data_IF_267912417127
#
_entry.id   IF_267912417127
#
_cell.length_a   1.000
_cell.length_b   1.000
_cell.length_c   1.000
_cell.angle_alpha   90.00
_cell.angle_beta   90.00
_cell.angle_gamma   90.00
#
_symmetry.space_group_name_H-M   'P 1'
#
loop_
_entity.id
_entity.type
_entity.pdbx_description
1 polymer ?
#
# COMPACT_ATOMS: atom_id res chain seq x y z
N UNK A 1 -2.54 6.82 -6.24
CA UNK A 1 -3.36 5.91 -5.40
C UNK A 1 -2.98 4.55 -5.44
N UNK A 2 -2.87 3.72 -4.40
CA UNK A 2 -2.22 2.35 -4.16
C UNK A 2 -3.81 1.09 -4.22
N UNK A 3 -3.36 0.41 -5.66
CA UNK A 3 -4.02 -0.62 -6.18
C UNK A 3 -4.33 -1.43 -5.00
N UNK A 4 -3.47 -1.56 -4.01
CA UNK A 4 -3.78 -2.95 -2.79
C UNK A 4 -4.47 -2.54 -1.91
N UNK A 5 -5.20 -1.59 -1.66
CA UNK A 5 -6.41 -1.18 -0.84
C UNK A 5 -7.56 -1.83 -1.21
N UNK A 6 -7.53 -2.32 -2.41
CA UNK A 6 -8.86 -3.08 -2.77
C UNK A 6 -8.32 -4.27 -3.84
N UNK A 7 -7.42 -5.16 -3.09
CA UNK A 7 -6.72 -6.13 -3.35
C UNK A 7 -6.75 -7.65 -2.20
N UNK A 8 -7.26 -8.72 -3.09
CA UNK A 8 -7.43 -9.41 -1.97
C UNK A 8 -6.55 -10.16 -0.82
N UNK A 9 -4.62 -9.69 -1.23
CA UNK A 9 -3.96 -10.19 -0.46
C UNK A 9 -3.32 -8.90 0.54
N UNK A 10 -3.91 -7.98 0.46
CA UNK A 10 -3.49 -6.58 1.36
C UNK A 10 -2.70 -6.72 2.44
N UNK A 11 -4.00 -7.12 3.30
CA UNK A 11 -2.79 -7.83 4.65
C UNK A 11 -2.27 -9.29 4.47
N UNK A 12 -1.51 -9.69 3.58
CA UNK A 12 -0.70 -10.39 3.75
C UNK A 12 0.49 -10.67 2.29
N UNK A 13 0.23 -9.16 2.16
CA UNK A 13 0.90 -9.07 0.49
C UNK A 13 2.83 -8.23 1.55
N UNK A 14 3.38 -8.82 1.18
CA UNK A 14 5.03 -8.13 0.95
C UNK A 14 5.45 -6.87 0.66
N UNK A 15 4.21 -6.85 -0.60
CA UNK A 15 4.94 -5.51 -1.16
C UNK A 15 3.83 -4.53 -0.81
N UNK A 16 3.05 -4.39 -0.39
CA UNK A 16 1.94 -3.58 0.55
C UNK A 16 2.38 -3.36 1.82
N UNK A 17 3.19 -4.63 2.83
CA UNK A 17 3.50 -4.07 3.98
C UNK A 17 4.93 -3.08 3.61
N UNK A 18 5.95 -2.99 2.64
CA UNK A 18 6.86 -1.91 2.32
C UNK A 18 5.86 -1.00 2.25
N UNK A 19 5.08 -0.56 1.57
CA UNK A 19 4.58 0.77 1.08
C UNK A 19 3.90 1.32 2.94
N UNK A 20 3.21 0.43 3.56
CA UNK A 20 3.05 0.47 5.01
C UNK A 20 3.80 1.27 5.95
N UNK A 21 5.52 0.82 5.66
CA UNK A 21 6.32 1.24 5.99
C UNK A 21 6.70 2.49 5.74
N UNK A 22 7.08 2.80 4.47
CA UNK A 22 7.19 4.11 3.69
C UNK A 22 6.02 4.41 4.12
N UNK A 23 5.06 4.90 4.67
CA UNK A 23 3.94 5.44 4.72
C UNK A 23 4.07 6.05 6.07
N UNK A 24 4.66 5.12 7.31
CA UNK A 24 4.66 5.42 8.15
C UNK A 24 3.60 4.83 8.73
N UNK A 25 2.86 4.31 8.54
CA UNK A 25 1.00 3.42 9.33
C UNK A 25 1.64 2.34 9.56
N UNK A 26 0.61 2.01 10.33
CA UNK A 26 0.48 0.39 11.48
C UNK A 26 0.53 -1.10 9.95
N UNK A 27 1.03 -1.95 10.66
CA UNK A 27 1.01 -2.92 9.56
C UNK A 27 -0.37 -3.49 9.64
N UNK A 28 -1.17 -4.05 8.76
CA UNK A 28 -2.29 -5.26 8.87
C UNK A 28 -1.76 -6.55 9.79
N UNK A 29 -1.01 -6.84 9.41
CA UNK A 29 -0.29 -8.11 9.69
C UNK A 29 1.40 -7.77 9.86
N UNK A 30 1.93 -8.42 10.65
CA UNK A 30 3.00 -8.29 11.48
C UNK A 30 4.45 -9.54 10.53
N UNK A 31 3.83 -10.41 9.93
CA UNK A 31 4.21 -11.69 9.24
C UNK A 31 3.97 -11.84 7.98
N UNK A 32 3.53 -10.85 6.65
CA UNK A 32 3.43 -11.44 5.59
C UNK A 32 3.98 -12.06 4.70
N UNK A 33 2.89 -12.88 4.23
CA UNK A 33 3.42 -14.10 3.59
C UNK A 33 3.13 -14.34 1.82
N UNK A 34 2.58 -13.61 1.68
CA UNK A 34 2.47 -13.66 0.15
C UNK A 34 3.63 -12.69 -0.69
N UNK A 35 4.52 -13.06 -1.53
CA UNK A 35 5.19 -12.64 -2.64
C UNK A 35 4.29 -12.43 -3.80
N UNK A 36 3.86 -11.10 -3.81
CA UNK A 36 3.53 -10.35 -5.08
C UNK A 36 4.53 -10.69 -6.63
N UNK A 37 3.63 -10.79 -7.75
CA UNK A 37 4.59 -10.83 -9.07
C UNK A 37 4.43 -9.77 -9.70
N UNK A 38 5.71 -9.07 -10.01
CA UNK A 38 6.05 -7.94 -10.57
C UNK A 38 5.15 -6.61 -10.19
N UNK A 39 4.85 -6.08 -8.70
CA UNK A 39 4.58 -5.47 -8.40
C UNK A 39 5.01 -4.30 -9.06
N UNK A 40 4.24 -3.20 -9.49
CA UNK A 40 4.77 -2.18 -9.96
C UNK A 40 4.81 -0.90 -9.21
N UNK A 41 5.82 -0.32 -8.57
CA UNK A 41 5.59 0.56 -7.51
C UNK A 41 5.82 2.08 -8.12
N UNK A 42 4.85 2.82 -8.04
CA UNK A 42 5.36 4.23 -8.13
C UNK A 42 5.70 5.49 -7.40
N UNK A 43 7.17 5.90 -7.33
CA UNK A 43 7.21 6.53 -6.48
C UNK A 43 7.41 8.13 -6.87
N UNK A 44 6.65 8.99 -6.25
CA UNK A 44 6.20 10.23 -5.98
C UNK A 44 7.59 10.89 -5.08
N UNK A 45 8.00 11.90 -6.09
CA UNK A 45 8.32 13.14 -5.22
C UNK A 45 7.72 14.24 -5.20
N UNK A 46 7.36 14.52 -3.40
CA UNK A 46 6.71 15.62 -3.24
C UNK A 46 7.47 16.65 -2.09
N UNK A 47 7.23 18.08 -2.52
CA UNK A 47 7.68 19.16 -2.28
C UNK A 47 7.36 19.65 -0.91
N UNK A 48 7.77 19.54 -0.03
CA UNK A 48 7.47 20.07 1.67
C UNK A 48 7.14 21.40 1.71
N UNK A 49 6.68 21.81 2.54
CA UNK A 49 6.47 23.38 3.07
C UNK A 49 8.15 23.85 3.28
N UNK A 50 8.59 23.25 4.09
CA UNK A 50 9.66 23.34 4.74
C UNK A 50 11.36 23.37 3.84
N UNK A 51 11.03 23.71 2.60
CA UNK A 51 12.11 23.31 1.59
C UNK A 51 12.72 21.81 1.33
N UNK A 52 11.76 20.99 2.28
CA UNK A 52 12.31 19.49 2.08
C UNK A 52 11.67 18.39 1.01
N UNK A 53 11.93 17.23 1.14
CA UNK A 53 11.75 17.07 -0.04
C UNK A 53 11.17 15.77 0.75
N UNK A 54 9.86 14.81 0.30
CA UNK A 54 9.05 13.75 0.74
C UNK A 54 9.14 12.80 -0.64
N UNK A 55 8.67 11.37 -0.22
CA UNK A 55 8.50 10.67 -1.39
C UNK A 55 7.30 9.58 -0.65
N UNK A 56 6.34 9.31 -1.73
CA UNK A 56 5.70 8.69 -1.57
C UNK A 56 5.57 7.03 -2.64
N UNK A 57 5.39 6.42 -1.92
CA UNK A 57 5.01 4.31 -2.69
C UNK A 57 3.49 4.61 -2.92
N UNK A 58 3.07 4.34 -3.88
CA UNK A 58 2.33 3.51 -4.65
C UNK A 58 2.13 2.27 -5.58
N UNK A 59 1.58 1.04 -5.39
CA UNK A 59 1.28 -0.15 -5.90
C UNK A 59 0.52 0.63 -7.16
N UNK A 60 1.01 0.46 -8.35
CA UNK A 60 0.17 0.91 -9.93
C UNK A 60 -0.32 -0.07 -10.34
N UNK A 61 0.09 -1.32 -10.14
CA UNK A 61 -0.06 -2.32 -11.25
C UNK A 61 0.68 -3.67 -10.59
N UNK A 62 -0.04 -4.56 -10.55
CA UNK A 62 1.12 -6.02 -9.83
C UNK A 62 0.21 -7.62 -10.57
N UNK A 63 0.61 -7.65 -10.65
CA UNK A 63 0.60 -9.67 -11.54
C UNK A 63 -0.08 -10.41 -10.87
N UNK A 64 0.12 -10.14 -9.12
CA UNK A 64 -1.06 -10.81 -8.72
C UNK A 64 -2.29 -10.73 -7.96
N UNK A 65 -2.43 -8.88 -8.32
CA UNK A 65 -3.65 -8.56 -8.06
C UNK A 65 -4.66 -9.15 -8.26
N UNK A 66 -5.75 -9.44 -7.38
CA UNK A 66 -6.98 -10.42 -7.22
C UNK A 66 -8.23 -8.93 -6.70
N UNK A 67 -8.97 -8.39 -7.97
CA UNK A 67 -9.53 -7.46 -6.92
C UNK A 67 -10.71 -7.50 -6.08
N UNK A 68 -10.88 -7.23 -5.03
CA UNK A 68 -11.38 -7.36 -4.14
C UNK A 68 -11.65 -5.91 -3.77
N UNK A 69 -12.82 -5.12 -4.16
CA UNK A 69 -13.21 -3.63 -3.84
C UNK A 69 -13.67 -3.46 -2.63
N UNK A 70 -12.90 -2.60 -1.64
CA UNK A 70 -12.51 -1.94 -0.27
C UNK A 70 -12.54 -2.87 0.67
N UNK A 71 -11.61 -3.98 0.27
CA UNK A 71 -11.25 -4.90 1.15
C UNK A 71 -10.62 -4.26 2.20
N UNK A 72 -9.45 -2.84 2.42
CA UNK A 72 -8.79 -2.16 3.09
C UNK A 72 -9.94 -1.53 4.04
N UNK A 73 -10.99 -1.39 3.58
CA UNK A 73 -11.90 -0.51 4.86
C UNK A 73 -12.43 -1.26 5.27
N UNK A 74 -12.50 -3.26 5.00
CA UNK A 74 -13.68 -3.85 6.27
C UNK A 74 -12.95 -4.18 6.94
N UNK A 75 -11.29 -4.07 6.44
CA UNK A 75 -10.20 -4.77 7.35
C UNK A 75 -10.40 -3.50 8.80
N UNK A 76 -10.21 -2.71 8.23
CA UNK A 76 -10.02 -0.92 9.21
C UNK A 76 -11.26 -0.37 8.92
N UNK A 77 -12.41 -0.65 9.67
CA UNK A 77 -13.36 0.06 9.54
C UNK A 77 -13.37 1.45 10.58
N UNK A 78 -13.80 2.57 9.79
CA UNK A 78 -13.86 3.83 10.58
C UNK A 78 -12.36 4.77 10.30
N UNK A 79 -11.70 3.96 9.71
CA UNK A 79 -10.01 4.66 9.41
C UNK A 79 -10.06 5.02 7.88
N UNK A 80 -9.27 6.01 8.04
CA UNK A 80 -9.25 6.81 6.25
C UNK A 80 -8.15 5.48 5.64
N UNK A 81 -8.82 5.80 4.24
CA UNK A 81 -7.80 4.55 3.40
C UNK A 81 -6.79 5.52 3.16
N UNK A 82 -5.34 4.71 3.43
CA UNK A 82 -3.92 5.22 2.96
C UNK A 82 -3.66 5.83 1.59
N UNK A 83 -2.82 6.43 0.96
CA UNK A 83 -3.59 7.15 -0.17
C UNK A 83 -1.93 7.26 -0.78
#
# INVERSE_FOLDING_TARGET
MCICVDCHWVDRCQAYHAVERQHGVPHLQAAPDVVPVQPRIHVQVLDLPDGQVGVEWDVRACGSFVAEPGRWQRLCPGLVVPT
#
